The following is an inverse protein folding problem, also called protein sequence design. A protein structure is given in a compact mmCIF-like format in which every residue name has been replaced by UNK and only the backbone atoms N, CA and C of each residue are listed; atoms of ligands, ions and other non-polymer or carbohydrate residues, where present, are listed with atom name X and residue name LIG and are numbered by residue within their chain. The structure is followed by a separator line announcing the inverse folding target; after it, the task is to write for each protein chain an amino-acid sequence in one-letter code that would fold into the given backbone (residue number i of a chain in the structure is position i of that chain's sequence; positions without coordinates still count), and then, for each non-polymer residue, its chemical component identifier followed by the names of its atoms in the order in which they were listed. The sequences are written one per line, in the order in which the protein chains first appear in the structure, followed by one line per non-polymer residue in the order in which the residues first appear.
data_IF_129598685954
#
_entry.id   IF_129598685954
#
_cell.length_a   1.000
_cell.length_b   1.000
_cell.length_c   1.000
_cell.angle_alpha   90.00
_cell.angle_beta   90.00
_cell.angle_gamma   90.00
#
_symmetry.space_group_name_H-M   'P 1'
#
loop_
_entity.id
_entity.type
_entity.pdbx_description
1 polymer ?
#
# COMPACT_ATOMS: atom_id res chain seq x y z
N UNK A 1 6.36 25.16 -19.05
CA UNK A 1 7.11 24.53 -18.17
C UNK A 1 6.00 25.51 -16.48
N UNK A 2 6.74 26.94 -16.62
CA UNK A 2 6.11 27.68 -15.27
C UNK A 2 4.45 27.82 -15.02
N UNK A 3 3.88 27.55 -16.32
CA UNK A 3 2.50 27.58 -16.21
C UNK A 3 1.66 27.34 -15.34
N UNK A 4 1.69 25.89 -15.52
CA UNK A 4 0.99 24.75 -14.79
C UNK A 4 1.16 24.98 -13.15
N UNK A 5 2.13 25.47 -12.37
CA UNK A 5 1.98 25.88 -11.01
C UNK A 5 1.11 27.20 -10.93
N UNK A 6 1.05 27.83 -11.88
CA UNK A 6 0.59 29.54 -11.53
C UNK A 6 -1.45 29.26 -12.16
N UNK A 7 -1.64 28.17 -12.50
CA UNK A 7 -3.05 28.03 -13.30
C UNK A 7 -3.64 27.06 -11.86
N UNK A 8 -3.10 26.73 -10.99
CA UNK A 8 -3.57 26.05 -9.47
C UNK A 8 -4.20 24.14 -9.78
N UNK A 9 -3.34 24.06 -11.23
CA UNK A 9 -4.07 22.49 -11.49
C UNK A 9 -3.89 21.07 -11.29
N UNK A 10 -2.58 21.73 -10.23
CA UNK A 10 -2.47 20.45 -9.37
C UNK A 10 -3.23 20.43 -8.36
N UNK A 11 -3.89 21.65 -7.72
CA UNK A 11 -4.88 21.62 -6.10
C UNK A 11 -6.10 21.91 -6.54
N UNK A 12 -6.49 22.10 -7.67
CA UNK A 12 -7.62 21.96 -8.16
C UNK A 12 -8.64 21.18 -7.34
N UNK A 13 -9.89 21.33 -6.40
CA UNK A 13 -10.50 20.20 -5.76
C UNK A 13 -11.45 19.57 -6.95
N UNK A 14 -11.71 19.34 -8.09
CA UNK A 14 -12.08 18.31 -8.99
C UNK A 14 -10.83 17.57 -9.29
N UNK A 15 -9.48 17.72 -9.12
CA UNK A 15 -8.15 16.72 -9.54
C UNK A 15 -7.77 15.90 -7.99
N UNK A 16 -8.19 16.97 -7.06
CA UNK A 16 -8.77 16.22 -5.69
C UNK A 16 -9.42 14.69 -5.58
N UNK A 17 -10.62 15.07 -6.01
CA UNK A 17 -11.83 14.32 -6.16
C UNK A 17 -11.51 13.37 -6.81
N UNK A 18 -11.10 13.52 -8.14
CA UNK A 18 -10.70 12.58 -8.64
C UNK A 18 -9.59 11.21 -8.32
N UNK A 19 -8.48 12.30 -7.85
CA UNK A 19 -7.43 11.06 -7.38
C UNK A 19 -8.04 10.38 -5.89
N UNK A 20 -8.90 10.85 -5.47
CA UNK A 20 -9.58 10.35 -4.34
C UNK A 20 -10.65 9.07 -4.55
N UNK A 21 -11.26 9.22 -5.39
CA UNK A 21 -12.00 7.81 -6.59
C UNK A 21 -11.48 6.96 -6.84
N UNK A 22 -10.36 7.38 -7.33
CA UNK A 22 -8.94 6.49 -7.58
C UNK A 22 -8.64 5.46 -6.96
N UNK A 23 -8.17 6.03 -5.91
CA UNK A 23 -7.86 5.60 -4.43
C UNK A 23 -9.09 4.67 -3.73
N UNK A 24 -9.73 5.05 -3.93
CA UNK A 24 -11.11 3.84 -3.54
C UNK A 24 -11.19 3.19 -4.48
N UNK A 25 -11.45 2.87 -5.63
CA UNK A 25 -11.48 2.18 -6.67
C UNK A 25 -10.30 1.37 -6.33
N UNK A 26 -8.92 1.55 -6.43
CA UNK A 26 -7.92 0.98 -6.48
C UNK A 26 -7.72 0.00 -4.97
N UNK A 27 -8.14 0.33 -4.05
CA UNK A 27 -8.41 0.01 -3.21
C UNK A 27 -9.64 -1.41 -2.73
N UNK A 28 -10.66 -0.95 -3.80
CA UNK A 28 -11.68 -2.05 -3.45
C UNK A 28 -10.76 -2.74 -4.43
N UNK A 29 -10.29 -2.88 -5.38
CA UNK A 29 -9.85 -4.26 -6.54
C UNK A 29 -8.92 -4.97 -5.60
N UNK A 30 -7.87 -4.02 -4.96
CA UNK A 30 -6.79 -5.24 -4.03
C UNK A 30 -7.28 -5.90 -2.95
N UNK A 31 -8.60 -5.35 -2.50
CA UNK A 31 -9.19 -6.07 -1.75
C UNK A 31 -9.92 -7.30 -2.01
N UNK A 32 -10.84 -7.56 -3.13
CA UNK A 32 -11.46 -8.34 -3.64
C UNK A 32 -10.91 -9.45 -4.40
N UNK A 33 -9.40 -8.86 -4.85
CA UNK A 33 -8.77 -10.05 -5.65
C UNK A 33 -8.12 -11.06 -4.76
N UNK A 34 -7.58 -10.36 -3.63
CA UNK A 34 -7.22 -12.04 -2.70
C UNK A 34 -8.71 -12.78 -1.99
N UNK A 35 -9.27 -12.12 -2.14
CA UNK A 35 -10.84 -12.51 -0.99
C UNK A 35 -11.13 -13.48 -2.17
N UNK A 36 -11.34 -13.15 -3.45
CA UNK A 36 -11.64 -14.08 -4.38
C UNK A 36 -11.09 -15.09 -4.61
N UNK A 37 -9.61 -15.50 -4.84
CA UNK A 37 -8.81 -16.68 -4.23
C UNK A 37 -8.68 -17.48 -3.39
N UNK A 38 -9.04 -16.62 -2.00
CA UNK A 38 -8.91 -17.30 -1.06
C UNK A 38 -10.67 -17.95 -0.43
N UNK A 39 -11.40 -17.31 -1.26
CA UNK A 39 -13.09 -17.57 -1.18
C UNK A 39 -13.23 -19.10 -1.01
N UNK A 40 -12.57 -20.07 -1.66
CA UNK A 40 -12.81 -21.20 -1.66
C UNK A 40 -11.86 -22.22 -1.30
N UNK A 41 -10.93 -21.61 -0.18
CA UNK A 41 -10.06 -21.98 0.48
C UNK A 41 -10.45 -21.91 2.32
N UNK A 42 -10.45 -23.30 2.77
CA UNK A 42 -10.31 -23.25 4.31
C UNK A 42 -9.77 -22.81 5.37
N UNK A 43 -9.27 -21.34 4.60
CA UNK A 43 -8.27 -20.63 5.13
C UNK A 43 -8.86 -19.13 6.94
N UNK A 44 -8.39 -19.37 7.78
CA UNK A 44 -8.62 -18.42 8.78
C UNK A 44 -8.72 -17.23 8.44
N UNK A 45 -9.55 -16.21 8.38
CA UNK A 45 -9.70 -14.62 8.49
C UNK A 45 -8.17 -14.20 8.96
N UNK A 46 -7.29 -14.85 9.42
CA UNK A 46 -6.18 -13.97 9.73
C UNK A 46 -4.85 -14.14 8.32
N UNK A 47 -5.54 -15.52 7.65
CA UNK A 47 -4.47 -15.57 6.28
C UNK A 47 -5.00 -14.56 5.45
N UNK A 48 -6.52 -14.38 4.80
CA UNK A 48 -6.71 -13.42 4.06
C UNK A 48 -6.51 -11.87 4.30
N UNK A 49 -6.27 -11.72 5.71
CA UNK A 49 -5.81 -9.80 5.84
C UNK A 49 -4.55 -10.08 5.59
N UNK A 50 -3.44 -10.97 6.35
CA UNK A 50 -2.07 -10.99 5.30
C UNK A 50 -1.63 -10.80 4.33
N UNK A 51 -2.57 -11.43 3.15
CA UNK A 51 -2.71 -11.64 2.12
C UNK A 51 -3.14 -10.39 1.20
N UNK A 52 -3.90 -9.64 2.07
CA UNK A 52 -4.82 -8.23 1.45
C UNK A 52 -3.49 -7.40 1.81
N UNK A 53 -2.66 -7.42 2.98
CA UNK A 53 -1.49 -5.87 3.60
C UNK A 53 -0.65 -6.59 2.40
N UNK A 54 -0.55 -7.46 2.21
CA UNK A 54 1.48 -7.67 1.14
C UNK A 54 0.78 -7.32 0.21
N UNK A 55 -0.64 -7.65 -0.88
CA UNK A 55 -0.96 -7.34 -1.78
C UNK A 55 -0.81 -6.06 -1.99
N UNK A 56 -1.60 -5.26 -0.97
CA UNK A 56 -1.79 -3.74 -1.17
C UNK A 56 -0.29 -2.79 -1.11
N UNK A 57 0.80 -3.28 0.18
CA UNK A 57 2.27 -2.77 0.13
C UNK A 57 3.07 -3.12 -1.47
N UNK A 58 2.72 -4.68 -1.96
CA UNK A 58 3.30 -4.63 -2.80
C UNK A 58 3.00 -3.67 -4.21
N UNK A 59 2.12 -3.61 -4.34
CA UNK A 59 0.97 -2.46 -5.40
C UNK A 59 1.56 -1.48 -5.47
N UNK A 60 1.48 -0.57 -4.02
CA UNK A 60 1.76 0.74 -3.95
C UNK A 60 3.37 1.06 -3.68
N UNK A 61 4.04 -0.22 -3.46
CA UNK A 61 5.39 0.32 -4.08
C UNK A 61 5.70 0.07 -5.60
N UNK A 62 5.22 -0.91 -6.68
CA UNK A 62 5.78 -0.59 -7.50
C UNK A 62 4.74 0.83 -7.99
N UNK A 63 4.03 0.77 -7.72
CA UNK A 63 3.13 2.49 -8.30
C UNK A 63 4.13 3.70 -8.29
N UNK A 64 4.76 3.90 -6.54
CA UNK A 64 5.80 5.01 -6.38
C UNK A 64 6.70 4.90 -7.39
N UNK A 65 7.79 3.33 -7.60
CA UNK A 65 8.48 3.32 -8.40
C UNK A 65 8.43 3.46 -10.07
N UNK A 66 7.20 3.39 -10.52
CA UNK A 66 6.72 3.88 -12.07
C UNK A 66 6.77 5.42 -11.80
N UNK A 67 6.40 5.77 -10.49
CA UNK A 67 5.71 7.32 -10.43
C UNK A 67 6.73 7.80 -10.39
N UNK A 68 7.90 7.84 -9.65
CA UNK A 68 9.22 8.18 -9.89
C UNK A 68 10.09 8.70 -10.88
N UNK A 69 10.12 9.67 -11.27
CA UNK A 69 11.07 10.37 -12.19
C UNK A 69 12.16 10.01 -12.19
N UNK A 70 12.97 10.37 -11.22
CA UNK A 70 14.03 10.92 -10.86
C UNK A 70 14.72 9.63 -9.47
N UNK A 71 15.54 8.92 -9.83
CA UNK A 71 15.97 8.24 -8.85
C UNK A 71 17.13 8.71 -7.61
N UNK A 72 16.64 9.69 -7.03
CA UNK A 72 17.60 9.79 -6.11
C UNK A 72 18.24 9.15 -4.98
N UNK A 73 19.20 9.21 -4.35
CA UNK A 73 19.79 7.93 -3.15
C UNK A 73 18.73 7.83 -2.26
N UNK A 74 18.09 9.26 -1.67
CA UNK A 74 16.64 8.93 -0.43
C UNK A 74 15.43 8.87 -1.21
N UNK A 75 15.11 8.93 -2.42
CA UNK A 75 14.02 8.04 -2.96
C UNK A 75 13.87 6.59 -2.61
N UNK A 76 15.14 6.20 -3.06
CA UNK A 76 15.88 4.12 -2.93
C UNK A 76 15.50 4.29 -1.43
N UNK A 77 16.25 4.82 -0.69
CA UNK A 77 16.25 4.29 0.71
C UNK A 77 14.85 4.59 1.41
N UNK A 78 13.95 5.46 1.09
CA UNK A 78 12.50 5.43 1.48
C UNK A 78 11.72 4.28 1.18
N UNK A 79 11.65 3.51 -0.09
CA UNK A 79 11.50 2.41 -0.90
C UNK A 79 11.81 1.30 -0.19
N UNK A 80 12.95 1.99 0.14
CA UNK A 80 13.80 0.18 0.86
C UNK A 80 13.28 0.06 2.42
N UNK A 81 13.54 1.33 3.01
CA UNK A 81 12.93 1.40 4.43
C UNK A 81 11.20 0.80 4.44
N UNK A 82 10.48 1.33 3.85
CA UNK A 82 9.01 0.98 4.15
C UNK A 82 8.82 -0.07 3.95
N UNK A 83 9.82 -1.35 2.63
CA UNK A 83 9.31 -2.34 2.80
C UNK A 83 10.01 -3.06 3.79
N UNK A 84 11.21 -2.66 4.91
CA UNK A 84 11.74 -3.28 5.82
C UNK A 84 10.95 -3.14 6.69
N UNK A 85 10.14 -1.59 7.08
CA UNK A 85 9.41 -1.21 8.37
C UNK A 85 8.13 -2.24 7.88
N UNK A 86 7.56 -2.81 6.91
CA UNK A 86 6.36 -3.31 6.67
C UNK A 86 6.73 -5.17 7.48
N UNK A 87 7.50 -5.26 6.57
CA UNK A 87 8.10 -6.58 7.23
C UNK A 87 8.79 -6.88 9.12
N UNK A 88 8.93 -6.24 9.39
CA UNK A 88 9.40 -5.45 10.63
C UNK A 88 7.97 -5.82 11.43
N UNK A 89 7.09 -4.69 10.98
CA UNK A 89 5.70 -4.41 12.41
C UNK A 89 4.99 -6.13 11.96
N UNK A 90 5.13 -6.76 11.07
CA UNK A 90 4.47 -8.08 11.04
C UNK A 90 4.98 -9.06 11.54
N UNK A 91 6.22 -8.50 11.69
CA UNK A 91 7.27 -10.13 12.98
C UNK A 91 6.71 -9.66 13.97
N UNK A 92 6.64 -8.18 14.44
CA UNK A 92 6.77 -7.98 15.90
C UNK A 92 4.87 -8.34 16.43
N UNK A 93 4.15 -8.40 15.09
CA UNK A 93 2.44 -8.44 15.38
C UNK A 93 2.19 -10.16 15.76
N UNK A 94 3.27 -10.80 14.27
CA UNK A 94 3.07 -12.35 14.39
C UNK A 94 3.94 -12.36 15.09
N UNK A 95 4.59 -12.37 16.26
CA UNK A 95 5.46 -13.05 17.52
C UNK A 95 4.40 -13.30 18.18
N UNK A 96 3.74 -14.35 18.55
CA UNK A 96 3.10 -14.91 19.38
C UNK A 96 3.52 -14.10 21.10
N UNK A 97 2.03 -13.58 21.13
CA UNK A 97 2.20 -12.64 22.69
C UNK A 97 1.93 -13.28 24.25
N UNK A 98 2.66 -14.76 23.80
CA UNK A 98 2.40 -15.83 25.00
C UNK A 98 3.61 -16.29 25.68
N UNK A 99 4.01 -15.01 26.11
CA UNK A 99 4.94 -15.37 27.70
C UNK A 99 3.84 -14.87 28.76
N UNK A 100 2.91 -15.24 28.98
CA UNK A 100 2.13 -15.14 30.46
C UNK A 100 2.40 -16.76 30.87
N UNK A 101 4.08 -16.53 31.29
CA UNK A 101 3.83 -17.39 32.57
C UNK A 101 2.90 -17.00 33.77
N UNK A 102 1.63 -18.15 33.81
CA UNK A 102 1.47 -18.27 35.20
C UNK A 102 0.70 -19.75 35.16
#
# INVERSE_FOLDING_TARGET
VYSIGQKKQLFNPLVLAITLLYSFYTSIILFFIPMGILQYSALDYQTLAITVETTVVLTTTVEVILHTKFWTKFNVAAVVFSLVAFFLARLFTGSPKDYFFL
#
